data_IF_127903982567
#
_entry.id   IF_127903982567
#
_cell.length_a   1.000
_cell.length_b   1.000
_cell.length_c   1.000
_cell.angle_alpha   90.00
_cell.angle_beta   90.00
_cell.angle_gamma   90.00
#
_symmetry.space_group_name_H-M   'P 1'
#
loop_
_entity.id
_entity.type
_entity.pdbx_description
1 polymer ?
#
# COMPACT_ATOMS: atom_id res chain seq x y z
N UNK A 1 1.70 -5.86 15.07
CA UNK A 1 0.15 -5.30 15.23
C UNK A 1 -0.01 -3.94 14.26
N UNK A 2 -1.05 -3.81 13.48
CA UNK A 2 -2.20 -3.13 12.95
C UNK A 2 -3.54 -2.69 13.78
N UNK A 3 -3.63 -1.38 14.13
CA UNK A 3 -5.48 -0.77 14.48
C UNK A 3 -5.85 -0.95 13.09
N UNK A 4 -7.17 -1.68 12.60
CA UNK A 4 -7.75 -1.71 12.14
C UNK A 4 -9.30 -0.89 12.48
N UNK A 5 -10.17 -0.07 11.67
CA UNK A 5 -11.53 0.22 11.86
C UNK A 5 -12.53 -0.95 11.85
N UNK A 6 -13.44 -1.91 12.17
CA UNK A 6 -14.22 -3.09 11.98
C UNK A 6 -15.75 -2.26 11.60
N UNK A 7 -15.77 -2.22 10.23
CA UNK A 7 -16.94 -1.02 9.85
C UNK A 7 -18.65 -1.76 10.19
N UNK A 8 -18.34 -3.13 10.52
CA UNK A 8 -19.59 -3.50 11.39
C UNK A 8 -20.03 -3.60 12.65
N UNK A 9 -19.00 -3.29 13.72
CA UNK A 9 -18.94 -3.39 15.12
C UNK A 9 -18.62 -1.95 15.25
N UNK A 10 -18.45 -1.04 14.08
CA UNK A 10 -17.91 0.41 14.35
C UNK A 10 -16.94 0.66 15.26
N UNK A 11 -15.96 0.09 15.45
CA UNK A 11 -14.82 -0.02 16.36
C UNK A 11 -13.38 -0.72 15.90
N UNK A 12 -13.00 0.87 16.88
CA UNK A 12 -11.27 -0.14 16.35
C UNK A 12 -10.83 -0.87 17.18
N UNK A 13 -9.92 -2.22 16.51
CA UNK A 13 -9.66 -3.21 17.37
C UNK A 13 -7.99 -3.06 16.76
N UNK A 14 -6.77 -3.57 17.43
CA UNK A 14 -5.80 -4.29 17.24
C UNK A 14 -5.61 -5.84 16.31
N UNK A 15 -5.05 -5.81 15.41
CA UNK A 15 -5.07 -7.26 14.48
C UNK A 15 -3.72 -7.42 14.54
N UNK A 16 -3.29 -8.94 14.73
CA UNK A 16 -2.22 -8.86 14.21
C UNK A 16 -1.84 -8.77 12.72
N UNK A 17 -0.43 -8.27 12.32
CA UNK A 17 0.12 -8.11 11.46
C UNK A 17 0.88 -9.40 10.42
N UNK A 18 1.21 -9.10 9.34
CA UNK A 18 1.62 -10.08 9.05
C UNK A 18 3.21 -10.04 9.37
N UNK A 19 4.09 -11.14 9.28
CA UNK A 19 5.42 -10.95 9.94
C UNK A 19 6.50 -10.53 9.30
N UNK A 20 6.62 -10.24 8.39
CA UNK A 20 7.22 -9.66 7.05
C UNK A 20 7.44 -8.37 7.26
N UNK A 21 6.34 -7.30 8.05
CA UNK A 21 5.99 -6.38 7.73
C UNK A 21 6.73 -5.28 8.18
N UNK A 22 7.52 -4.40 7.79
CA UNK A 22 8.37 -3.04 8.39
C UNK A 22 7.59 -2.42 8.58
N UNK A 23 8.45 -1.44 9.54
CA UNK A 23 7.77 -0.32 10.43
C UNK A 23 7.11 0.63 10.02
N UNK A 24 6.70 0.75 8.91
CA UNK A 24 5.87 1.82 7.85
C UNK A 24 5.01 0.97 7.11
N UNK A 25 3.91 0.53 7.35
CA UNK A 25 2.47 0.17 6.60
C UNK A 25 1.33 0.97 6.23
N UNK A 26 0.59 0.76 5.43
CA UNK A 26 -0.91 1.09 5.24
C UNK A 26 -2.15 0.45 5.16
N UNK A 27 -2.99 0.44 5.85
CA UNK A 27 -4.00 -0.30 5.42
C UNK A 27 -4.87 0.35 4.26
N UNK A 28 -5.66 -0.30 3.45
CA UNK A 28 -6.47 0.24 2.48
C UNK A 28 -7.64 -0.76 2.25
N UNK A 29 -8.31 -0.82 1.46
CA UNK A 29 -9.14 -1.41 0.62
C UNK A 29 -9.49 -2.09 -0.67
N UNK A 30 -9.38 -3.68 -0.96
CA UNK A 30 -9.56 -3.73 -2.29
C UNK A 30 -10.29 -5.17 -2.25
N UNK A 31 -10.97 -5.04 -3.65
CA UNK A 31 -11.91 -6.20 -3.64
C UNK A 31 -13.07 -6.76 -2.66
N UNK A 32 -12.84 -5.28 -1.69
CA UNK A 32 -13.81 -5.89 -0.37
C UNK A 32 -13.39 -6.25 1.01
N UNK A 33 -11.88 -6.55 0.24
CA UNK A 33 -11.02 -6.96 1.59
C UNK A 33 -10.23 -5.86 2.02
N UNK A 34 -9.42 -6.28 3.28
CA UNK A 34 -8.62 -4.84 4.17
C UNK A 34 -7.21 -5.39 3.36
N UNK A 35 -6.47 -4.39 3.22
CA UNK A 35 -5.11 -4.58 2.47
C UNK A 35 -4.28 -4.05 3.24
N UNK A 36 -2.57 -4.46 3.60
CA UNK A 36 -2.04 -3.69 3.95
C UNK A 36 -0.33 -4.18 2.94
N UNK A 37 -0.14 -2.64 2.88
CA UNK A 37 1.37 -2.42 1.75
C UNK A 37 2.70 -2.01 2.92
N UNK A 38 3.19 -2.32 2.62
CA UNK A 38 4.61 -1.92 3.27
C UNK A 38 5.67 -1.78 2.81
N UNK A 39 6.51 -0.41 3.08
CA UNK A 39 7.64 -0.48 2.73
C UNK A 39 9.07 -0.96 3.03
N UNK A 40 10.03 -1.12 2.33
CA UNK A 40 11.52 -1.59 3.01
C UNK A 40 11.98 -0.33 2.91
N UNK A 41 13.29 -0.56 3.71
CA UNK A 41 14.68 0.49 3.53
C UNK A 41 15.64 0.91 2.65
N UNK A 42 15.31 1.89 1.52
CA UNK A 42 16.47 2.28 0.44
C UNK A 42 15.92 1.63 -0.94
N UNK A 43 15.46 1.02 -1.26
CA UNK A 43 14.42 0.64 -2.31
C UNK A 43 12.91 0.56 -2.08
N UNK A 44 12.00 1.12 -3.04
CA UNK A 44 10.54 1.22 -2.45
C UNK A 44 10.59 -0.21 -3.00
N UNK A 45 10.55 -1.20 -2.43
CA UNK A 45 9.86 -2.24 -2.76
C UNK A 45 8.62 -2.25 -2.21
N UNK A 46 7.04 -2.14 -2.54
CA UNK A 46 5.95 -2.06 -2.01
C UNK A 46 5.60 -4.25 -1.89
N UNK A 47 5.36 -4.34 -0.87
CA UNK A 47 4.91 -5.47 -0.74
C UNK A 47 3.57 -5.55 -0.04
N UNK A 48 2.42 -6.36 -0.25
CA UNK A 48 1.18 -6.15 -0.63
C UNK A 48 0.48 -7.57 0.07
N UNK A 49 -0.18 -7.66 0.90
CA UNK A 49 -0.74 -8.27 1.61
C UNK A 49 -2.04 -8.56 2.08
N UNK A 50 -2.81 -9.13 1.48
CA UNK A 50 -4.90 -8.84 1.23
C UNK A 50 -5.22 -10.20 2.39
N UNK A 51 -5.89 -9.40 3.01
CA UNK A 51 -6.61 -9.99 4.51
C UNK A 51 -7.35 -11.27 3.53
N UNK A 52 -6.92 -12.95 3.64
CA UNK A 52 -7.63 -13.84 3.36
C UNK A 52 -8.29 -14.26 4.29
N UNK A 53 -8.49 -14.39 5.92
CA UNK A 53 -9.36 -14.73 6.58
C UNK A 53 -9.58 -13.83 7.85
N UNK A 54 -10.72 -12.48 7.71
CA UNK A 54 -10.91 -11.96 9.21
C UNK A 54 -10.49 -12.52 9.88
N UNK A 55 -11.65 -13.04 10.94
CA UNK A 55 -11.76 -13.65 12.14
C UNK A 55 -10.36 -13.81 12.85
N UNK A 56 -9.71 -14.66 11.78
CA UNK A 56 -8.45 -15.56 11.86
C UNK A 56 -7.28 -14.84 12.65
N UNK A 57 -7.09 -13.43 11.15
CA UNK A 57 -6.37 -12.60 11.01
C UNK A 57 -5.21 -13.56 10.35
N UNK A 58 -5.41 -14.13 8.93
CA UNK A 58 -4.55 -14.79 8.28
C UNK A 58 -4.53 -13.37 7.37
N UNK A 59 -3.52 -13.19 6.92
CA UNK A 59 -2.92 -12.25 6.06
C UNK A 59 -2.42 -13.15 4.72
N UNK A 60 -2.71 -13.30 3.30
CA UNK A 60 -1.63 -13.79 2.08
C UNK A 60 -1.11 -12.39 1.46
N UNK A 61 0.05 -12.87 1.07
CA UNK A 61 0.92 -12.12 0.19
C UNK A 61 1.03 -12.47 -1.01
N UNK A 62 0.44 -10.85 -1.65
CA UNK A 62 0.11 -11.07 -3.12
C UNK A 62 0.84 -10.68 -4.18
N UNK A 63 1.63 -9.51 -3.84
CA UNK A 63 2.47 -8.97 -4.70
C UNK A 63 3.88 -8.20 -3.93
N UNK A 64 4.55 -8.10 -5.00
CA UNK A 64 5.99 -7.70 -4.70
C UNK A 64 6.21 -6.97 -5.58
N UNK A 65 6.01 -5.14 -5.66
CA UNK A 65 6.29 -4.18 -6.69
C UNK A 65 7.39 -3.38 -6.46
N UNK A 66 8.88 -3.69 -7.23
CA UNK A 66 9.86 -2.89 -7.14
C UNK A 66 9.21 -1.45 -8.04
N UNK A 67 9.56 -0.40 -7.22
CA UNK A 67 9.43 0.87 -7.93
C UNK A 67 10.67 1.01 -9.25
N UNK A 68 10.85 1.81 -9.86
CA UNK A 68 11.89 1.99 -10.79
C UNK A 68 12.64 2.81 -9.89
N UNK A 69 14.54 2.58 -9.72
CA UNK A 69 15.05 3.80 -9.03
C UNK A 69 15.10 5.08 -10.09
N UNK A 70 14.89 5.10 -10.80
CA UNK A 70 14.91 6.26 -11.58
C UNK A 70 13.57 7.43 -10.88
N UNK A 71 13.00 6.46 -10.26
CA UNK A 71 12.05 7.93 -9.03
C UNK A 71 12.59 7.72 -7.68
N UNK A 72 13.97 7.18 -7.68
CA UNK A 72 14.82 7.51 -6.38
C UNK A 72 14.55 9.01 -5.52
N UNK A 73 14.58 9.47 -5.93
CA UNK A 73 14.89 10.98 -5.32
C UNK A 73 13.33 11.58 -5.37
N UNK A 74 12.18 11.47 -5.91
CA UNK A 74 11.05 11.58 -6.50
C UNK A 74 10.71 10.73 -4.60
N UNK A 75 10.64 9.70 -4.96
CA UNK A 75 9.89 9.05 -3.48
C UNK A 75 10.82 8.97 -2.31
N UNK A 76 11.72 9.81 -2.11
CA UNK A 76 12.70 10.30 -0.81
C UNK A 76 11.58 11.55 -0.41
N UNK A 77 11.15 11.79 -1.36
CA UNK A 77 10.01 12.87 -0.60
C UNK A 77 8.97 11.67 0.20
N UNK A 78 8.47 10.93 -0.61
CA UNK A 78 7.24 10.16 -0.37
C UNK A 78 7.79 9.69 1.56
N UNK A 79 8.51 10.32 1.87
CA UNK A 79 8.36 9.57 3.56
C UNK A 79 7.27 8.77 4.25
N UNK A 80 5.97 9.60 3.34
CA UNK A 80 4.69 9.12 4.61
C UNK A 80 3.74 9.45 3.39
N UNK A 81 3.74 8.35 2.59
CA UNK A 81 2.84 8.69 1.09
C UNK A 81 1.86 7.14 1.93
N UNK A 82 0.84 8.13 1.28
CA UNK A 82 -0.56 6.99 0.81
C UNK A 82 -0.40 6.41 -0.08
N UNK A 83 -0.48 4.53 0.05
CA UNK A 83 -0.74 4.11 -1.00
C UNK A 83 -1.79 3.72 -1.00
N UNK A 84 -2.62 3.57 -2.47
CA UNK A 84 -3.99 3.42 -2.74
C UNK A 84 -4.23 2.89 -3.78
N UNK A 85 -4.34 1.26 -3.68
CA UNK A 85 -4.63 0.62 -4.63
C UNK A 85 -6.46 0.42 -5.10
N UNK A 86 -5.47 0.83 -6.92
CA UNK A 86 -7.00 0.90 -7.24
C UNK A 86 -7.19 -0.77 -8.00
N UNK A 87 -7.86 -1.37 -7.64
CA UNK A 87 -7.93 -3.06 -8.43
C UNK A 87 -9.07 -3.46 -9.01
N UNK A 88 -9.31 -3.13 -10.33
CA UNK A 88 -9.52 -4.37 -11.49
C UNK A 88 -8.73 -4.62 -12.14
N UNK A 89 -7.33 -3.96 -12.93
CA UNK A 89 -6.92 -4.10 -13.67
C UNK A 89 -5.63 -4.10 -13.28
N UNK A 90 -5.08 -4.38 -12.18
CA UNK A 90 -3.65 -4.24 -11.35
C UNK A 90 -2.43 -3.09 -11.91
N UNK A 91 -2.91 -1.96 -11.05
CA UNK A 91 -2.03 -0.94 -10.91
C UNK A 91 -2.03 -0.39 -9.16
N UNK A 92 -1.01 0.88 -9.21
CA UNK A 92 -0.73 1.06 -8.02
C UNK A 92 -0.68 2.36 -7.94
N UNK A 93 -1.63 2.72 -7.31
CA UNK A 93 -1.56 4.72 -7.27
C UNK A 93 -0.54 5.11 -5.64
N UNK A 94 0.29 5.55 -6.21
CA UNK A 94 1.15 6.31 -5.01
C UNK A 94 1.04 7.89 -4.23
N UNK A 95 0.41 8.40 -3.59
CA UNK A 95 0.18 9.91 -3.57
C UNK A 95 1.04 10.57 -2.57
N UNK A 96 1.22 11.65 -2.52
CA UNK A 96 2.07 12.57 -1.52
C UNK A 96 0.95 13.88 -1.37
N UNK A 97 1.33 14.98 -0.78
CA UNK A 97 0.56 16.29 -0.63
C UNK A 97 0.92 17.11 -1.80
N UNK A 98 1.40 16.90 -2.84
CA UNK A 98 1.88 17.59 -3.96
C UNK A 98 1.46 16.76 -5.27
N UNK A 99 1.13 15.68 -5.45
CA UNK A 99 1.18 14.49 -6.82
C UNK A 99 0.48 13.30 -6.18
N UNK A 100 0.41 12.76 -7.49
CA UNK A 100 -0.12 11.03 -7.58
C UNK A 100 0.53 10.42 -8.62
N UNK A 101 1.17 9.61 -8.24
CA UNK A 101 1.96 8.43 -9.56
C UNK A 101 1.34 7.51 -9.29
N UNK A 102 1.23 6.83 -10.88
CA UNK A 102 0.13 5.57 -11.08
C UNK A 102 1.67 4.91 -11.76
N UNK A 103 1.58 3.60 -11.02
CA UNK A 103 2.02 2.39 -11.90
C UNK A 103 1.67 1.12 -12.22
N UNK A 104 2.19 0.31 -12.91
CA UNK A 104 2.08 -1.13 -12.96
C UNK A 104 2.51 -1.50 -11.78
N UNK A 105 1.96 -2.88 -11.98
CA UNK A 105 2.46 -4.19 -11.21
C UNK A 105 3.74 -4.44 -11.24
N UNK A 106 4.46 -3.75 -12.37
CA UNK A 106 5.95 -4.40 -12.43
C UNK A 106 6.66 -2.94 -12.27
N UNK A 107 6.06 -2.35 -11.37
CA UNK A 107 6.99 -1.05 -11.40
C UNK A 107 7.05 -0.06 -12.33
N UNK A 108 6.38 -0.26 -13.52
CA UNK A 108 6.98 0.96 -14.43
C UNK A 108 5.57 2.08 -14.09
N UNK A 109 6.09 3.34 -14.32
CA UNK A 109 5.58 4.44 -14.58
C UNK A 109 4.44 5.18 -15.32
N UNK A 110 2.74 4.72 -15.52
CA UNK A 110 2.34 4.94 -16.45
C UNK A 110 1.72 6.15 -16.45
N UNK A 111 1.64 7.06 -15.66
CA UNK A 111 1.58 8.45 -15.12
C UNK A 111 1.42 8.91 -14.07
N UNK A 112 2.24 10.98 -14.09
CA UNK A 112 2.70 11.90 -13.09
C UNK A 112 1.27 12.94 -12.96
N UNK A 113 0.56 12.77 -12.13
CA UNK A 113 -0.48 13.62 -11.87
C UNK A 113 -0.10 15.02 -11.10
N UNK A 114 0.24 16.08 -11.43
CA UNK A 114 0.24 17.24 -10.43
C UNK A 114 -1.52 17.81 -10.09
N UNK A 115 -1.38 17.76 -8.97
CA UNK A 115 -2.98 18.70 -8.80
C UNK A 115 -2.31 19.95 -9.21
N UNK A 116 -3.25 20.79 -10.03
CA UNK A 116 -2.81 22.35 -9.92
C UNK A 116 -3.16 23.11 -8.92
N UNK A 117 -2.03 23.85 -8.52
CA UNK A 117 -2.47 24.71 -7.56
C UNK A 117 -3.35 25.50 -7.86
#
# INVERSE_FOLDING_TARGET
MVMVFGTTVELFRWMRAPAAVPKSACLFEVDGKLALSSSGDGVVVLDIWVQQDYGIEVWEFKYRIELSLAWEGLLAEFRHFVVMFLCEEGSVLISNYKQLLHFDIEGKLLVDFFPLS
#
